data_IF_134959256459
#
_entry.id   IF_134959256459
#
_cell.length_a   1.000
_cell.length_b   1.000
_cell.length_c   1.000
_cell.angle_alpha   90.00
_cell.angle_beta   90.00
_cell.angle_gamma   90.00
#
_symmetry.space_group_name_H-M   'P 1'
#
loop_
_entity.id
_entity.type
_entity.pdbx_description
1 polymer ?
#
# COMPACT_ATOMS: atom_id res chain seq x y z
N UNK A 1 35.17 4.97 22.74
CA UNK A 1 35.23 4.32 21.81
C UNK A 1 34.31 3.42 21.44
N UNK A 2 34.30 3.44 20.07
CA UNK A 2 33.24 3.00 18.94
C UNK A 2 33.67 1.69 18.80
N UNK A 3 32.47 0.81 19.44
CA UNK A 3 32.36 -0.98 18.74
C UNK A 3 32.41 -1.18 17.73
N UNK A 4 33.50 -1.07 16.97
CA UNK A 4 33.66 -2.14 16.17
C UNK A 4 33.07 -3.48 15.77
N UNK A 5 32.18 -3.29 14.38
CA UNK A 5 30.94 -4.54 14.72
C UNK A 5 31.96 -5.33 13.80
N UNK A 6 32.87 -6.19 14.39
CA UNK A 6 33.24 -7.32 13.26
C UNK A 6 32.36 -7.86 12.00
N UNK A 7 33.27 -7.41 10.78
CA UNK A 7 32.30 -8.33 9.52
C UNK A 7 32.49 -9.23 9.63
N UNK A 8 32.97 -9.91 10.51
CA UNK A 8 33.21 -11.71 10.23
C UNK A 8 31.31 -12.20 11.35
N UNK A 9 31.17 -11.11 11.90
CA UNK A 9 29.99 -11.68 12.60
C UNK A 9 28.91 -11.60 11.70
N UNK A 10 29.05 -10.31 10.70
CA UNK A 10 27.69 -9.96 9.76
C UNK A 10 27.49 -10.66 8.32
N UNK A 11 29.01 -11.02 8.47
CA UNK A 11 29.05 -11.88 7.37
C UNK A 11 28.33 -13.29 7.88
N UNK A 12 28.91 -14.16 8.92
CA UNK A 12 28.46 -15.15 9.69
C UNK A 12 26.70 -15.14 9.78
N UNK A 13 26.27 -14.05 10.03
CA UNK A 13 24.37 -13.83 10.51
C UNK A 13 23.78 -13.78 8.83
N UNK A 14 23.88 -13.50 7.80
CA UNK A 14 23.76 -13.51 6.57
C UNK A 14 23.92 -14.76 6.27
N UNK A 15 24.68 -15.65 6.16
CA UNK A 15 25.06 -16.64 5.85
C UNK A 15 24.34 -18.34 6.54
N UNK A 16 23.86 -17.61 7.78
CA UNK A 16 23.13 -18.24 8.70
C UNK A 16 21.60 -18.50 8.82
N UNK A 17 21.12 -16.91 8.56
CA UNK A 17 19.71 -16.47 8.43
C UNK A 17 18.76 -17.65 8.78
N UNK A 18 18.64 -18.53 7.88
CA UNK A 18 18.10 -19.84 7.61
C UNK A 18 17.71 -20.40 8.78
N UNK A 19 18.60 -20.41 9.72
CA UNK A 19 18.78 -21.27 10.92
C UNK A 19 18.27 -20.74 12.34
N UNK A 20 18.05 -19.41 11.65
CA UNK A 20 17.31 -18.79 13.03
C UNK A 20 16.10 -18.37 12.47
N UNK A 21 15.48 -18.87 12.22
CA UNK A 21 13.93 -19.12 11.79
C UNK A 21 12.98 -19.59 12.57
N UNK A 22 12.94 -20.30 13.85
CA UNK A 22 12.49 -20.46 14.43
C UNK A 22 11.69 -20.24 16.02
N UNK A 23 12.70 -18.98 15.76
CA UNK A 23 12.00 -18.26 17.46
C UNK A 23 11.57 -16.70 17.21
N UNK A 24 10.27 -16.64 15.87
CA UNK A 24 9.75 -15.19 16.20
C UNK A 24 8.38 -15.43 17.02
N UNK A 25 8.84 -16.04 18.68
CA UNK A 25 8.02 -14.77 19.61
C UNK A 25 8.33 -13.55 19.93
N UNK A 26 7.56 -12.77 19.87
CA UNK A 26 7.86 -11.28 20.74
C UNK A 26 7.31 -11.64 21.76
N UNK A 27 8.70 -11.20 22.27
CA UNK A 27 8.62 -11.07 23.63
C UNK A 27 9.17 -9.42 24.18
N UNK A 28 8.21 -9.33 25.22
CA UNK A 28 8.32 -7.81 26.05
C UNK A 28 8.94 -7.91 27.15
N UNK A 29 10.11 -8.99 26.87
CA UNK A 29 11.32 -9.27 28.32
C UNK A 29 12.59 -9.09 28.08
N UNK A 30 13.32 -8.26 27.48
CA UNK A 30 14.65 -8.29 27.73
C UNK A 30 15.07 -7.55 29.62
N UNK A 31 15.04 -8.57 30.28
CA UNK A 31 15.82 -8.90 31.73
C UNK A 31 17.44 -8.69 31.23
N UNK A 32 18.09 -8.04 31.28
CA UNK A 32 19.62 -7.77 31.80
C UNK A 32 19.58 -8.72 32.79
N UNK A 33 20.49 -10.22 32.13
CA UNK A 33 21.31 -11.36 33.56
C UNK A 33 22.52 -10.32 33.56
N UNK A 34 22.97 -9.36 34.43
CA UNK A 34 24.07 -9.48 35.16
C UNK A 34 24.40 -10.60 36.13
N UNK A 35 25.25 -11.02 36.27
CA UNK A 35 25.75 -12.55 37.27
C UNK A 35 25.49 -12.09 38.62
N UNK A 36 24.82 -13.29 39.13
CA UNK A 36 24.47 -13.54 40.47
C UNK A 36 25.89 -13.84 40.88
N UNK A 37 26.14 -13.11 42.26
CA UNK A 37 26.65 -13.79 43.70
C UNK A 37 26.46 -13.32 44.91
N UNK A 38 25.07 -14.61 45.62
CA UNK A 38 25.21 -14.77 47.11
C UNK A 38 23.92 -14.85 47.34
N UNK A 39 23.50 -15.35 48.08
CA UNK A 39 22.12 -15.72 49.21
C UNK A 39 20.89 -16.07 48.47
N UNK A 40 20.21 -16.83 48.05
CA UNK A 40 19.00 -17.29 48.23
C UNK A 40 18.56 -17.94 49.99
N UNK A 41 17.19 -17.27 50.01
CA UNK A 41 16.24 -18.21 50.94
C UNK A 41 14.89 -18.70 49.85
N UNK A 42 14.97 -19.70 50.24
CA UNK A 42 13.35 -20.10 49.69
C UNK A 42 12.30 -19.41 49.51
N UNK A 43 11.28 -19.09 48.40
CA UNK A 43 10.03 -18.94 48.53
C UNK A 43 9.50 -19.86 47.65
N UNK A 44 8.31 -20.40 47.90
CA UNK A 44 7.26 -21.16 47.68
C UNK A 44 7.02 -21.59 46.28
N UNK A 45 6.25 -22.79 45.65
CA UNK A 45 5.94 -22.38 44.23
C UNK A 45 4.82 -21.83 43.62
N UNK A 46 5.60 -21.29 42.79
CA UNK A 46 3.44 -20.53 41.96
C UNK A 46 3.50 -21.46 41.44
N UNK A 47 1.56 -21.63 41.26
CA UNK A 47 1.25 -22.64 40.28
C UNK A 47 1.20 -22.14 38.71
N UNK A 48 0.94 -23.97 38.70
CA UNK A 48 1.22 -23.79 36.59
C UNK A 48 0.03 -22.84 36.15
N UNK A 49 0.87 -22.12 35.39
CA UNK A 49 0.33 -21.32 34.02
C UNK A 49 -0.06 -22.27 32.85
N UNK A 50 -1.46 -21.91 32.97
CA UNK A 50 -2.15 -22.71 32.08
C UNK A 50 -1.59 -22.46 30.21
N UNK A 51 -1.50 -23.59 29.49
CA UNK A 51 -0.94 -23.22 28.39
C UNK A 51 -1.41 -21.95 27.27
N UNK A 52 -0.50 -21.19 26.47
CA UNK A 52 -0.79 -20.17 25.96
C UNK A 52 -1.91 -20.92 24.74
N UNK A 53 -3.34 -20.11 24.88
CA UNK A 53 -4.42 -20.75 23.50
C UNK A 53 -3.32 -19.49 22.71
N UNK A 54 -3.39 -20.40 21.44
CA UNK A 54 -2.66 -19.88 19.99
C UNK A 54 -3.96 -19.03 19.66
N UNK A 55 -3.80 -18.03 19.03
CA UNK A 55 -5.28 -17.38 18.35
C UNK A 55 -5.36 -17.78 17.15
N UNK A 56 -6.26 -18.86 17.17
CA UNK A 56 -6.67 -19.25 15.65
C UNK A 56 -7.27 -18.36 14.69
N UNK A 57 -5.93 -18.33 14.10
CA UNK A 57 -6.14 -17.28 12.49
C UNK A 57 -7.11 -17.97 12.21
N UNK A 58 -8.15 -17.40 12.24
CA UNK A 58 -9.52 -16.93 11.43
C UNK A 58 -8.81 -17.18 9.54
N UNK A 59 -9.35 -18.06 9.01
CA UNK A 59 -8.97 -18.14 7.63
C UNK A 59 -9.65 -16.74 7.17
N UNK A 60 -8.60 -15.93 5.96
CA UNK A 60 -9.20 -14.47 5.30
C UNK A 60 -10.62 -14.97 4.89
N UNK A 61 -11.46 -13.96 4.80
CA UNK A 61 -13.25 -14.55 4.17
C UNK A 61 -12.34 -14.30 2.55
N UNK A 62 -13.04 -15.50 1.88
CA UNK A 62 -12.98 -15.39 0.45
C UNK A 62 -14.15 -14.23 -0.29
N UNK A 63 -13.86 -12.68 0.13
CA UNK A 63 -14.13 -12.03 -0.58
C UNK A 63 -14.31 -11.54 -1.92
N UNK A 64 -15.20 -12.67 -2.57
CA UNK A 64 -15.28 -11.95 -4.27
C UNK A 64 -17.22 -11.39 -3.98
N UNK A 65 -17.06 -10.10 -4.15
CA UNK A 65 -18.45 -9.47 -4.48
C UNK A 65 -19.38 -9.87 -5.63
N UNK A 66 -20.39 -10.04 -4.81
CA UNK A 66 -21.81 -10.78 -5.87
C UNK A 66 -21.86 -10.04 -7.52
N UNK A 67 -21.46 -8.26 -7.15
CA UNK A 67 -21.52 -8.05 -8.30
C UNK A 67 -19.87 -7.30 -8.38
N UNK A 68 -19.21 -7.00 -9.51
CA UNK A 68 -17.96 -6.55 -9.75
C UNK A 68 -17.76 -6.06 -11.25
N UNK A 69 -17.18 -5.10 -11.31
CA UNK A 69 -17.09 -4.40 -12.81
C UNK A 69 -15.92 -5.43 -13.60
N UNK A 70 -15.58 -5.90 -14.86
CA UNK A 70 -15.32 -6.69 -15.44
C UNK A 70 -13.88 -5.71 -16.52
N UNK A 71 -13.21 -6.62 -16.96
CA UNK A 71 -11.57 -5.63 -17.62
C UNK A 71 -12.72 -6.02 -19.12
N UNK A 72 -13.19 -7.00 -19.25
CA UNK A 72 -13.83 -6.99 -20.46
C UNK A 72 -14.43 -5.60 -21.31
N UNK A 73 -15.20 -4.90 -20.48
CA UNK A 73 -15.90 -3.66 -20.50
C UNK A 73 -15.69 -2.69 -20.71
N UNK A 74 -13.71 -2.45 -20.27
CA UNK A 74 -13.07 -1.33 -20.48
C UNK A 74 -12.95 -0.40 -21.17
N UNK A 75 -13.57 0.09 -21.16
CA UNK A 75 -12.94 1.70 -22.45
C UNK A 75 -12.19 2.27 -22.50
N UNK A 76 -11.58 2.72 -23.55
CA UNK A 76 -10.64 3.27 -23.30
C UNK A 76 -10.58 4.31 -24.47
N UNK A 77 -10.45 6.07 -23.92
CA UNK A 77 -9.47 7.51 -24.77
C UNK A 77 -8.64 7.57 -24.45
N UNK A 78 -7.56 7.77 -25.98
CA UNK A 78 -6.19 7.84 -25.68
C UNK A 78 -6.17 9.58 -25.61
N UNK A 79 -5.20 9.86 -24.94
CA UNK A 79 -4.88 11.43 -25.34
C UNK A 79 -4.50 11.45 -26.51
N UNK A 80 -5.18 12.89 -27.47
CA UNK A 80 -4.34 13.39 -28.36
C UNK A 80 -3.22 13.76 -28.39
N UNK A 81 -2.23 14.14 -29.48
CA UNK A 81 -1.04 14.14 -29.73
C UNK A 81 -0.86 15.71 -28.71
N UNK A 82 -1.13 16.53 -28.98
CA UNK A 82 -1.22 17.91 -28.20
C UNK A 82 -1.41 17.58 -26.40
N UNK A 83 -2.05 17.13 -26.14
CA UNK A 83 -2.33 16.47 -24.49
C UNK A 83 -0.76 15.51 -24.51
N UNK A 84 -0.53 14.80 -24.91
CA UNK A 84 0.43 14.32 -24.41
C UNK A 84 1.27 15.10 -24.04
N UNK A 85 2.17 14.81 -22.72
CA UNK A 85 3.07 15.46 -22.02
C UNK A 85 5.00 15.33 -22.03
N UNK A 86 5.83 15.93 -22.27
CA UNK A 86 6.83 15.78 -22.38
C UNK A 86 7.64 15.04 -21.23
N UNK A 87 7.80 13.60 -21.48
CA UNK A 87 8.30 12.62 -20.16
C UNK A 87 9.63 13.10 -19.29
N UNK A 88 9.52 13.67 -17.90
CA UNK A 88 10.78 14.16 -16.92
C UNK A 88 11.76 13.39 -17.80
N UNK A 89 13.06 13.67 -17.34
CA UNK A 89 14.48 13.45 -17.40
C UNK A 89 14.46 12.21 -16.32
N UNK A 90 14.40 10.94 -16.22
CA UNK A 90 14.87 9.78 -15.19
C UNK A 90 15.29 10.03 -13.61
N UNK A 91 16.07 11.00 -14.20
CA UNK A 91 16.90 12.28 -12.87
C UNK A 91 16.47 13.04 -11.97
N UNK A 92 15.99 12.90 -10.49
CA UNK A 92 15.54 13.49 -10.08
C UNK A 92 14.16 14.04 -9.93
N UNK A 93 13.20 12.99 -9.96
CA UNK A 93 12.28 13.16 -10.26
C UNK A 93 11.00 13.49 -9.14
N UNK A 94 11.86 13.57 -7.60
CA UNK A 94 10.93 13.58 -6.93
C UNK A 94 9.66 12.49 -6.79
N UNK A 95 8.79 12.91 -5.57
CA UNK A 95 7.86 11.71 -5.04
C UNK A 95 6.29 12.59 -5.68
N UNK A 96 5.83 11.76 -6.19
CA UNK A 96 4.11 12.58 -6.28
C UNK A 96 4.28 14.32 -7.07
N UNK A 97 5.20 14.44 -7.80
CA UNK A 97 5.58 15.48 -8.38
C UNK A 97 4.84 15.73 -10.19
N UNK A 98 5.00 14.76 -10.20
CA UNK A 98 4.62 14.29 -12.06
C UNK A 98 3.69 13.64 -12.34
N UNK A 99 3.02 13.83 -13.39
CA UNK A 99 1.44 12.45 -13.67
C UNK A 99 1.76 12.27 -15.01
N UNK A 100 1.23 11.11 -15.33
CA UNK A 100 1.06 10.79 -16.85
C UNK A 100 0.05 10.84 -17.78
N UNK A 101 -0.02 10.80 -18.54
CA UNK A 101 -0.82 11.17 -19.54
C UNK A 101 -2.27 10.83 -19.51
N UNK A 102 -2.27 9.70 -18.71
CA UNK A 102 -4.05 9.02 -18.43
C UNK A 102 -4.04 8.70 -17.58
N UNK A 103 -5.83 8.62 -17.17
CA UNK A 103 -5.91 7.81 -15.39
C UNK A 103 -6.74 6.37 -15.61
N UNK A 104 -7.01 5.86 -14.93
CA UNK A 104 -8.34 4.94 -14.90
C UNK A 104 -9.42 5.33 -13.61
N UNK A 105 -10.80 5.42 -14.12
CA UNK A 105 -11.84 5.80 -13.44
C UNK A 105 -13.01 4.70 -13.75
N UNK A 106 -13.74 4.49 -12.12
CA UNK A 106 -14.90 3.27 -12.09
C UNK A 106 -15.81 4.21 -10.77
N UNK A 107 -16.97 4.38 -11.69
CA UNK A 107 -17.97 5.22 -10.74
C UNK A 107 -18.72 3.24 -10.20
N UNK A 108 -19.19 4.18 -8.81
CA UNK A 108 -20.05 3.33 -8.32
C UNK A 108 -20.88 3.77 -7.78
N UNK A 109 -22.46 3.06 -8.01
CA UNK A 109 -23.63 3.70 -7.85
C UNK A 109 -25.06 2.40 -7.32
N UNK A 110 -24.99 2.44 -6.15
CA UNK A 110 -25.78 1.50 -5.19
C UNK A 110 -27.49 1.19 -6.52
N UNK A 111 -27.66 2.35 -6.70
CA UNK A 111 -29.13 2.87 -7.30
C UNK A 111 -28.93 2.02 -8.74
N UNK A 112 -27.79 2.49 -9.61
CA UNK A 112 -27.56 1.72 -10.53
C UNK A 112 -27.29 0.00 -10.77
N UNK A 113 -27.19 -0.67 -9.51
CA UNK A 113 -26.72 -1.96 -9.82
C UNK A 113 -25.52 -2.07 -9.24
N UNK A 114 -24.79 -1.06 -9.27
CA UNK A 114 -23.13 -1.47 -7.79
C UNK A 114 -21.85 -0.36 -9.32
N UNK A 115 -21.25 -1.48 -9.06
CA UNK A 115 -20.25 -0.46 -10.45
C UNK A 115 -20.70 -0.97 -11.55
N UNK A 116 -20.02 0.96 -12.39
CA UNK A 116 -19.98 0.66 -13.91
C UNK A 116 -18.65 0.17 -14.55
N UNK A 117 -18.59 0.55 -15.77
CA UNK A 117 -17.44 0.04 -16.79
C UNK A 117 -16.46 0.43 -16.04
N UNK A 118 -15.37 0.49 -16.09
CA UNK A 118 -14.02 0.96 -15.75
C UNK A 118 -13.50 1.68 -17.27
N UNK A 119 -13.07 2.77 -17.03
CA UNK A 119 -12.77 3.60 -18.05
C UNK A 119 -11.14 4.05 -18.05
N UNK A 120 -10.33 3.88 -18.95
CA UNK A 120 -8.96 5.08 -18.99
C UNK A 120 -9.69 6.23 -20.00
N UNK A 121 -8.97 7.06 -19.68
CA UNK A 121 -9.41 8.50 -20.63
C UNK A 121 -8.00 9.46 -20.20
N UNK A 122 -7.93 9.96 -20.56
CA UNK A 122 -6.83 11.19 -20.28
C UNK A 122 -6.94 11.92 -18.91
N UNK A 123 -5.82 12.52 -18.66
CA UNK A 123 -5.46 12.76 -17.00
C UNK A 123 -6.15 14.02 -16.93
N UNK A 124 -7.20 13.94 -16.03
CA UNK A 124 -7.90 15.27 -15.97
C UNK A 124 -8.23 15.43 -14.31
N UNK A 125 -8.99 17.06 -13.83
CA UNK A 125 -9.44 17.02 -12.82
C UNK A 125 -10.43 16.10 -12.27
N UNK A 126 -10.79 15.80 -10.85
CA UNK A 126 -12.00 15.07 -10.88
C UNK A 126 -13.18 16.35 -10.25
N UNK A 127 -14.49 16.39 -10.65
CA UNK A 127 -16.10 17.14 -10.86
C UNK A 127 -16.46 16.45 -9.51
N UNK A 128 -15.86 16.56 -8.18
CA UNK A 128 -16.77 15.82 -6.90
C UNK A 128 -17.88 17.29 -6.21
N UNK A 129 -19.29 16.42 -5.74
CA UNK A 129 -20.11 17.83 -5.28
C UNK A 129 -19.10 17.56 -3.84
N UNK A 130 -19.44 19.45 -3.22
CA UNK A 130 -19.36 19.83 -2.16
C UNK A 130 -18.95 19.17 -0.94
N UNK A 131 -20.28 18.15 -1.17
CA UNK A 131 -20.83 17.83 0.02
C UNK A 131 -20.30 16.23 -0.10
N UNK A 132 -19.69 15.95 -0.74
CA UNK A 132 -19.08 14.41 -1.06
C UNK A 132 -18.55 13.84 0.21
N UNK A 133 -18.52 12.91 1.30
CA UNK A 133 -18.34 11.73 1.98
C UNK A 133 -16.84 12.41 2.35
N UNK A 134 -16.02 11.82 1.28
CA UNK A 134 -14.77 12.15 0.69
C UNK A 134 -13.69 13.73 2.04
N UNK A 135 -14.41 14.39 1.37
CA UNK A 135 -14.28 15.74 1.70
C UNK A 135 -14.33 15.98 2.93
N UNK A 136 -15.70 15.16 4.25
CA UNK A 136 -16.39 16.09 5.23
C UNK A 136 -15.52 14.71 6.48
N UNK A 137 -15.78 13.59 5.56
CA UNK A 137 -15.69 12.31 6.74
C UNK A 137 -14.34 11.40 6.37
N UNK A 138 -13.51 11.85 5.85
CA UNK A 138 -12.38 10.96 5.01
C UNK A 138 -12.76 9.45 4.82
N UNK A 139 -14.40 9.67 4.22
CA UNK A 139 -14.60 8.13 3.62
C UNK A 139 -13.94 8.34 1.92
N UNK A 140 -12.36 7.06 2.24
CA UNK A 140 -11.78 7.54 0.89
C UNK A 140 -10.30 6.76 1.76
N UNK A 141 -9.76 5.77 0.72
CA UNK A 141 -8.60 5.06 1.29
C UNK A 141 -7.53 4.98 -0.51
N UNK A 142 -6.55 4.46 0.22
CA UNK A 142 -5.08 4.74 -1.14
C UNK A 142 -4.75 3.07 -1.40
N UNK A 143 -3.64 2.71 -2.04
CA UNK A 143 -2.93 1.98 -2.14
C UNK A 143 -1.82 2.28 -3.13
N UNK A 144 -0.46 1.90 -3.20
CA UNK A 144 0.46 1.86 -3.46
C UNK A 144 1.77 1.40 -4.08
N UNK A 145 1.52 0.56 -5.09
CA UNK A 145 2.65 -0.35 -5.97
C UNK A 145 3.18 0.41 -6.91
N UNK A 146 4.05 -0.49 -7.63
CA UNK A 146 5.32 0.08 -8.34
C UNK A 146 5.19 -0.51 -10.10
N UNK A 147 5.40 -0.22 -10.89
CA UNK A 147 5.64 -1.10 -12.19
C UNK A 147 7.78 -0.32 -12.23
N UNK A 148 8.09 -1.75 -12.81
CA UNK A 148 9.38 -1.47 -12.85
C UNK A 148 9.73 -2.09 -14.50
N UNK A 149 10.71 -1.35 -14.65
CA UNK A 149 11.49 -1.57 -16.17
C UNK A 149 12.62 -2.56 -15.70
N UNK A 150 12.86 -3.98 -16.44
CA UNK A 150 13.54 -4.77 -15.96
C UNK A 150 14.99 -4.32 -17.21
N UNK A 151 15.77 -4.96 -16.37
CA UNK A 151 17.03 -5.10 -17.56
C UNK A 151 16.97 -5.58 -19.13
N UNK A 152 15.91 -6.26 -19.33
CA UNK A 152 15.74 -7.13 -20.35
C UNK A 152 14.46 -6.30 -20.83
N UNK A 153 14.02 -4.87 -20.34
CA UNK A 153 13.45 -3.39 -21.07
C UNK A 153 11.77 -3.78 -20.88
N UNK A 154 11.52 -5.57 -20.04
CA UNK A 154 9.86 -6.07 -19.61
C UNK A 154 10.26 -5.40 -18.48
N UNK A 155 8.44 -4.43 -18.13
CA UNK A 155 7.82 -4.02 -17.14
C UNK A 155 6.95 -4.98 -16.97
N UNK A 156 7.35 -5.05 -15.03
CA UNK A 156 6.57 -5.85 -14.35
C UNK A 156 5.63 -5.16 -12.98
N UNK A 157 5.25 -5.76 -12.63
CA UNK A 157 4.57 -5.60 -11.65
C UNK A 157 4.78 -5.91 -10.15
N UNK A 158 5.70 -5.52 -8.69
CA UNK A 158 5.46 -6.34 -7.85
C UNK A 158 4.45 -6.88 -6.77
N UNK A 159 3.81 -8.23 -6.63
CA UNK A 159 3.23 -8.73 -5.85
C UNK A 159 1.80 -7.93 -6.37
N UNK A 160 0.62 -7.70 -6.91
CA UNK A 160 -0.08 -6.61 -7.40
C UNK A 160 -1.02 -7.31 -5.94
N UNK A 161 -1.22 -8.84 -6.46
CA UNK A 161 -2.63 -9.29 -5.57
C UNK A 161 -2.42 -8.77 -4.38
N UNK A 162 -0.96 -9.13 -3.24
CA UNK A 162 -1.00 -8.29 -1.82
C UNK A 162 -1.71 -6.90 -2.13
N UNK A 163 -1.45 -6.01 -2.60
CA UNK A 163 -1.96 -4.86 -3.15
C UNK A 163 -3.46 -4.97 -2.87
N UNK A 164 -3.98 -5.34 -3.57
CA UNK A 164 -5.62 -5.80 -3.64
C UNK A 164 -6.30 -5.98 -2.65
N UNK A 165 -5.73 -7.09 -2.34
CA UNK A 165 -6.00 -7.79 -0.92
C UNK A 165 -6.33 -6.86 0.30
N UNK A 166 -5.29 -6.02 0.50
CA UNK A 166 -4.97 -4.90 1.55
C UNK A 166 -6.20 -3.95 1.41
N UNK A 167 -6.30 -3.37 0.00
CA UNK A 167 -7.63 -2.31 -0.25
C UNK A 167 -9.03 -2.84 0.03
N UNK A 168 -9.19 -4.21 -0.45
CA UNK A 168 -10.38 -4.87 -0.36
C UNK A 168 -10.45 -4.44 1.13
N UNK A 169 -9.74 -4.99 1.99
CA UNK A 169 -10.11 -4.99 3.42
C UNK A 169 -10.08 -3.36 3.87
N UNK A 170 -9.56 -2.54 3.15
CA UNK A 170 -9.52 -1.27 3.70
C UNK A 170 -10.97 -0.78 3.31
N UNK A 171 -11.49 -1.20 1.72
CA UNK A 171 -12.63 -0.82 1.55
C UNK A 171 -14.05 -1.40 2.28
N UNK A 172 -13.80 -2.67 2.98
CA UNK A 172 -14.72 -3.28 4.02
C UNK A 172 -14.79 -2.39 5.15
N UNK A 173 -13.92 -2.08 5.52
CA UNK A 173 -13.53 -1.58 6.87
C UNK A 173 -14.04 -0.12 6.90
N UNK A 174 -13.80 0.86 5.59
CA UNK A 174 -14.13 2.17 5.45
C UNK A 174 -16.04 2.24 5.12
N UNK A 175 -16.52 1.15 4.90
CA UNK A 175 -17.95 1.03 3.94
C UNK A 175 -17.75 1.22 2.69
N UNK A 176 -16.63 1.41 2.16
CA UNK A 176 -16.91 1.70 0.71
C UNK A 176 -17.17 0.03 -0.16
N UNK A 177 -17.63 -0.33 -1.32
CA UNK A 177 -17.99 -1.23 -2.10
C UNK A 177 -16.41 -1.76 -2.08
N UNK A 178 -16.51 -3.44 -1.50
CA UNK A 178 -15.89 -4.24 -2.33
C UNK A 178 -15.92 -4.13 -3.97
N UNK A 179 -14.39 -4.90 -4.78
CA UNK A 179 -14.14 -5.56 -5.67
C UNK A 179 -13.59 -6.49 -6.30
N UNK A 180 -13.70 -7.29 -7.56
CA UNK A 180 -12.40 -7.93 -8.05
C UNK A 180 -11.37 -7.61 -8.01
N UNK A 181 -10.07 -8.03 -7.58
CA UNK A 181 -9.12 -7.59 -7.32
C UNK A 181 -8.15 -8.03 -8.78
N UNK A 182 -8.55 -9.44 -9.25
CA UNK A 182 -8.31 -10.08 -10.54
C UNK A 182 -8.42 -8.84 -11.60
N UNK A 183 -9.07 -8.48 -11.98
CA UNK A 183 -9.92 -7.51 -12.51
C UNK A 183 -9.46 -5.52 -12.41
N UNK A 184 -9.04 -5.43 -11.67
CA UNK A 184 -8.63 -4.38 -10.90
C UNK A 184 -7.07 -4.33 -11.75
N UNK A 185 -6.31 -5.37 -11.32
CA UNK A 185 -5.16 -5.62 -11.70
C UNK A 185 -4.57 -5.85 -12.95
N UNK A 186 -5.78 -6.08 -14.18
CA UNK A 186 -6.31 -6.36 -15.08
C UNK A 186 -6.18 -4.80 -15.78
N UNK A 187 -6.90 -4.05 -14.89
CA UNK A 187 -7.70 -2.72 -15.60
C UNK A 187 -6.00 -2.00 -15.60
N UNK A 188 -5.39 -1.65 -14.17
CA UNK A 188 -3.68 -1.47 -14.04
C UNK A 188 -3.27 -1.57 -15.13
N UNK A 189 -2.65 -3.01 -15.34
CA UNK A 189 -2.06 -2.94 -16.10
C UNK A 189 -2.11 -2.68 -17.70
N UNK A 190 -3.38 -2.77 -17.95
CA UNK A 190 -3.63 -1.51 -18.97
C UNK A 190 -3.50 -0.58 -19.20
N UNK A 191 -3.76 0.36 -17.99
CA UNK A 191 -3.43 1.77 -18.10
C UNK A 191 -1.63 1.78 -17.83
N UNK A 192 -0.71 0.81 -17.30
CA UNK A 192 0.42 0.85 -17.18
C UNK A 192 0.67 0.88 -18.65
N UNK A 193 0.35 0.15 -19.57
CA UNK A 193 0.73 -0.37 -21.10
C UNK A 193 0.44 1.13 -21.70
N UNK A 194 -0.88 1.47 -21.60
CA UNK A 194 -1.09 3.09 -22.66
C UNK A 194 -0.09 3.60 -21.65
N UNK A 195 0.72 3.98 -20.90
CA UNK A 195 1.67 4.95 -20.10
C UNK A 195 2.64 4.30 -20.57
N UNK A 196 3.53 2.56 -21.27
CA UNK A 196 4.49 2.62 -20.56
C UNK A 196 5.83 3.20 -20.51
N UNK A 197 5.61 4.56 -21.71
CA UNK A 197 6.81 5.05 -21.77
C UNK A 197 7.33 6.11 -20.72
N UNK A 198 6.10 6.50 -19.55
CA UNK A 198 6.18 6.91 -18.27
C UNK A 198 6.78 5.86 -17.45
N UNK A 199 7.26 4.78 -17.67
CA UNK A 199 7.75 4.01 -17.03
C UNK A 199 9.20 4.28 -17.14
N UNK A 200 10.16 4.86 -16.22
CA UNK A 200 11.50 5.18 -16.49
C UNK A 200 12.21 4.11 -16.88
N UNK A 201 13.50 4.74 -18.08
CA UNK A 201 14.40 3.89 -18.58
C UNK A 201 15.83 3.93 -17.53
N UNK A 202 15.35 3.59 -16.58
CA UNK A 202 16.21 3.42 -14.84
C UNK A 202 16.31 2.03 -14.54
N UNK A 203 17.37 1.66 -13.93
CA UNK A 203 17.32 0.74 -12.58
C UNK A 203 16.88 1.38 -11.21
N UNK A 204 17.47 3.12 -11.02
CA UNK A 204 17.05 3.33 -9.55
C UNK A 204 15.82 3.89 -10.03
N UNK A 205 15.20 4.30 -10.55
CA UNK A 205 13.95 5.03 -10.80
C UNK A 205 12.45 3.87 -11.27
N UNK A 206 11.40 4.31 -10.86
CA UNK A 206 10.16 3.30 -11.43
C UNK A 206 8.89 4.20 -11.36
N UNK A 207 8.13 3.38 -12.41
CA UNK A 207 6.51 4.02 -12.15
C UNK A 207 5.53 3.64 -10.97
N UNK A 208 5.07 4.55 -9.74
CA UNK A 208 4.22 4.54 -8.73
C UNK A 208 2.78 4.91 -9.14
N UNK A 209 2.12 3.64 -8.60
CA UNK A 209 0.72 3.51 -9.08
C UNK A 209 0.24 3.69 -7.99
N UNK A 210 -1.05 4.57 -7.66
CA UNK A 210 -2.18 5.30 -6.81
C UNK A 210 -3.52 4.72 -7.20
N UNK A 211 -3.66 3.58 -6.92
CA UNK A 211 -5.08 3.40 -6.63
C UNK A 211 -5.72 4.11 -5.36
N UNK A 212 -6.92 4.71 -5.85
CA UNK A 212 -7.79 5.72 -4.58
C UNK A 212 -9.57 5.45 -4.89
N UNK A 213 -9.65 5.06 -3.67
CA UNK A 213 -11.26 4.93 -3.73
C UNK A 213 -11.93 5.92 -2.69
N UNK A 214 -12.87 6.65 -2.62
CA UNK A 214 -13.15 7.54 -2.18
C UNK A 214 -15.32 7.33 -2.65
N UNK A 215 -15.78 8.02 -1.45
CA UNK A 215 -17.01 7.79 -1.23
C UNK A 215 -17.40 9.77 -2.06
N UNK A 216 -18.31 9.29 -2.86
CA UNK A 216 -18.86 10.58 -4.00
C UNK A 216 -19.95 10.95 -3.41
N UNK A 217 -20.99 10.65 -2.54
CA UNK A 217 -22.25 10.63 -2.04
C UNK A 217 -22.36 12.05 -1.54
N UNK A 218 -23.62 12.81 -2.61
CA UNK A 218 -23.31 14.35 -2.23
C UNK A 218 -24.48 14.39 -0.80
N UNK A 219 -24.27 13.89 0.51
CA UNK A 219 -24.96 14.19 1.75
C UNK A 219 -24.28 14.29 2.70
N UNK A 220 -24.51 15.24 3.81
CA UNK A 220 -23.86 15.11 4.85
C UNK A 220 -24.79 13.68 5.74
N UNK A 221 -25.20 13.14 5.61
CA UNK A 221 -25.39 11.58 6.16
C UNK A 221 -24.43 11.18 6.71
N UNK A 222 -24.63 10.26 7.91
CA UNK A 222 -23.37 9.50 8.31
C UNK A 222 -23.66 8.11 8.03
N UNK A 223 -23.89 7.50 6.43
CA UNK A 223 -24.23 6.23 6.48
C UNK A 223 -23.60 5.47 5.55
N UNK A 224 -23.64 4.25 5.01
CA UNK A 224 -22.45 3.66 4.14
C UNK A 224 -22.86 4.24 2.81
N UNK A 225 -21.71 4.91 2.03
CA UNK A 225 -22.20 5.55 1.10
C UNK A 225 -22.92 4.74 -0.22
N UNK A 226 -23.56 5.69 -0.84
CA UNK A 226 -24.17 5.37 -2.09
C UNK A 226 -23.51 5.28 -3.31
N UNK A 227 -22.79 6.10 -3.23
CA UNK A 227 -21.50 6.42 -4.68
C UNK A 227 -20.51 6.39 -4.12
N UNK A 228 -19.72 6.08 -4.84
CA UNK A 228 -18.12 5.71 -4.58
C UNK A 228 -17.26 5.99 -6.20
N UNK A 229 -15.98 6.49 -6.06
CA UNK A 229 -15.22 6.90 -7.32
C UNK A 229 -13.91 6.05 -6.64
N UNK A 230 -13.45 4.68 -7.70
CA UNK A 230 -12.33 4.03 -7.54
C UNK A 230 -11.52 4.98 -8.92
N UNK A 231 -10.55 5.30 -8.27
CA UNK A 231 -9.81 5.67 -9.65
C UNK A 231 -7.89 5.80 -9.60
N UNK A 232 -7.75 5.54 -10.70
CA UNK A 232 -5.56 5.20 -10.86
C UNK A 232 -5.16 6.17 -11.37
N UNK A 233 -3.99 6.84 -10.86
CA UNK A 233 -3.30 7.64 -11.30
C UNK A 233 -1.55 7.21 -11.26
N UNK A 234 -0.72 7.38 -12.15
CA UNK A 234 0.25 6.81 -12.44
C UNK A 234 1.45 8.24 -12.21
N UNK A 235 2.91 8.06 -11.86
CA UNK A 235 3.36 9.23 -11.39
C UNK A 235 4.66 8.72 -11.23
N UNK A 236 6.10 9.37 -12.58
CA UNK A 236 7.09 8.82 -12.21
C UNK A 236 8.32 9.27 -10.94
N UNK A 237 8.80 8.07 -10.32
CA UNK A 237 9.32 8.59 -9.10
C UNK A 237 10.91 7.95 -9.14
N UNK A 238 11.70 8.56 -8.53
CA UNK A 238 13.01 8.34 -8.14
C UNK A 238 13.33 7.58 -6.68
N UNK A 239 14.78 7.08 -6.42
CA UNK A 239 14.81 7.19 -5.27
C UNK A 239 14.04 8.40 -4.45
N UNK A 240 13.44 7.73 -3.11
CA UNK A 240 13.29 8.99 -2.28
C UNK A 240 14.02 9.19 -0.63
N UNK A 241 15.13 8.99 -0.67
CA UNK A 241 16.26 9.71 -0.45
C UNK A 241 17.43 10.08 -1.54
N UNK A 242 17.82 11.30 -1.33
CA UNK A 242 18.84 12.24 -2.11
C UNK A 242 20.27 11.60 -0.76
N UNK A 243 20.72 10.39 -0.82
CA UNK A 243 21.55 9.97 0.20
C UNK A 243 23.09 10.76 -0.15
N UNK A 244 23.10 11.41 0.74
CA UNK A 244 24.19 11.87 1.56
C UNK A 244 24.60 10.40 1.87
N UNK A 245 26.70 10.19 1.71
CA UNK A 245 27.13 8.84 1.29
C UNK A 245 26.58 7.35 2.25
N UNK A 246 25.79 7.90 3.10
CA UNK A 246 25.07 6.61 3.77
C UNK A 246 23.93 6.54 3.46
N UNK A 247 22.93 7.05 3.38
CA UNK A 247 21.54 7.03 2.77
C UNK A 247 20.63 7.31 4.67
N UNK A 248 21.55 7.63 5.31
CA UNK A 248 20.75 7.72 6.20
C UNK A 248 19.45 8.61 7.17
N UNK A 249 18.60 8.42 7.82
CA UNK A 249 17.41 9.70 7.86
C UNK A 249 17.24 9.65 9.53
N UNK A 250 17.24 11.00 10.13
CA UNK A 250 17.20 11.05 11.36
C UNK A 250 15.77 10.98 11.80
N UNK A 251 15.36 10.18 13.16
CA UNK A 251 14.14 9.78 13.26
C UNK A 251 13.80 10.61 14.51
N UNK A 252 12.51 11.59 14.32
CA UNK A 252 12.15 12.37 15.88
C UNK A 252 11.08 11.37 16.64
N UNK A 253 11.58 11.16 17.42
CA UNK A 253 10.75 9.93 18.40
C UNK A 253 9.95 10.69 20.13
N UNK A 254 9.02 11.19 19.61
CA UNK A 254 8.15 11.67 21.19
C UNK A 254 6.70 10.91 21.35
N UNK A 255 7.14 10.52 22.55
CA UNK A 255 5.88 9.60 23.04
C UNK A 255 4.40 10.00 22.89
N UNK A 256 4.84 11.40 23.11
CA UNK A 256 3.12 11.95 23.17
C UNK A 256 2.44 11.83 21.75
N UNK A 257 2.95 11.72 20.83
CA UNK A 257 2.16 11.76 19.78
C UNK A 257 1.85 10.02 19.44
N UNK A 258 0.36 9.99 19.20
CA UNK A 258 -0.08 8.09 18.98
C UNK A 258 -0.42 8.46 17.34
N UNK A 259 0.11 7.71 16.50
CA UNK A 259 -0.07 7.22 15.32
C UNK A 259 -1.51 6.38 15.33
N UNK A 260 -1.55 5.63 15.93
CA UNK A 260 -3.02 4.55 15.80
C UNK A 260 -2.96 4.00 17.43
N UNK A 261 -3.88 3.33 17.42
CA UNK A 261 -4.23 2.80 18.79
C UNK A 261 -5.46 1.73 18.95
N UNK A 262 -5.46 0.29 19.37
CA UNK A 262 -6.17 -0.79 19.84
C UNK A 262 -7.63 -0.43 19.84
N UNK A 263 -8.33 -0.68 18.82
CA UNK A 263 -9.58 -0.34 18.12
C UNK A 263 -9.79 0.78 17.42
N UNK A 264 -8.82 1.11 17.08
CA UNK A 264 -8.77 2.11 16.09
C UNK A 264 -10.09 2.00 14.50
N UNK A 265 -10.76 2.30 14.15
CA UNK A 265 -11.52 2.24 12.95
C UNK A 265 -11.23 2.72 11.91
#
# INVERSE_FOLDING_TARGET
>A
MPLRRSKALVKWIYENQHKMQTLRRCSSTLRYKELEESSVPSLEPVAEVAPAHEPATKPRPQLTPDISFKFDDLQVTLAAPYQLQKKPEAIDLGFGKYFTDHMMKINYHRELGGWQKPEISPFEHLSLHPAAKALHYAVQLFEGLKAYRGVDDKIRLFRPDLNMQRMNLAAQRSGLPMFDGEELIKCITRLVQIDQEWVPHSETSTLYIRPTLIGTEPTFGIIEPESALLFVILSPVSAYYKTNSDGAVSIYADPNVVRAFPGGR
#
